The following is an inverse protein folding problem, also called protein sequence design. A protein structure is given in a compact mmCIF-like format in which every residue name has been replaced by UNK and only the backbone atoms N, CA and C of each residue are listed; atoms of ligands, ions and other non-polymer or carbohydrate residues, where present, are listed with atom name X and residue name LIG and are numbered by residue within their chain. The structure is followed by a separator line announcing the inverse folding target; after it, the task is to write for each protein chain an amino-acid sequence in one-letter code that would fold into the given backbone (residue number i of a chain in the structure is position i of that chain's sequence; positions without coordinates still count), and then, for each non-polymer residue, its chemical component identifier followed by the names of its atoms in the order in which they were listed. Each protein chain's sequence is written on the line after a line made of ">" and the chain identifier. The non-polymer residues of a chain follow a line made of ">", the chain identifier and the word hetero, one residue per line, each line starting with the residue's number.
data_IF_448923845761
#
_entry.id   IF_448923845761
#
_cell.length_a   1.000
_cell.length_b   1.000
_cell.length_c   1.000
_cell.angle_alpha   90.00
_cell.angle_beta   90.00
_cell.angle_gamma   90.00
#
_symmetry.space_group_name_H-M   'P 1'
#
loop_
_entity.id
_entity.type
_entity.pdbx_description
1 polymer ?
#
# COMPACT_ATOMS: atom_id res chain seq x y z
N UNK A 1 38.17 60.69 35.65
CA UNK A 1 37.87 60.48 36.58
C UNK A 1 36.37 60.98 36.84
N UNK A 2 35.56 60.10 36.18
CA UNK A 2 34.73 58.49 36.89
C UNK A 2 33.64 58.71 36.33
N UNK A 3 33.40 57.17 35.86
CA UNK A 3 32.09 56.77 35.48
C UNK A 3 31.23 56.86 36.52
N UNK A 4 29.63 56.75 36.41
CA UNK A 4 28.53 55.94 36.76
C UNK A 4 27.33 54.93 35.80
N UNK A 5 27.63 53.97 35.52
CA UNK A 5 26.88 52.69 36.33
C UNK A 5 25.50 52.89 36.28
N UNK A 6 24.67 52.36 35.76
CA UNK A 6 23.68 51.75 35.87
C UNK A 6 22.53 50.87 35.17
N UNK A 7 22.74 50.09 34.72
CA UNK A 7 21.84 49.11 33.97
C UNK A 7 22.04 47.44 34.35
N UNK A 8 21.01 47.57 35.68
CA UNK A 8 20.18 46.78 36.55
C UNK A 8 18.88 46.16 36.29
N UNK A 9 18.26 46.60 35.50
CA UNK A 9 16.86 46.14 35.28
C UNK A 9 16.41 45.41 34.34
N UNK A 10 17.45 45.08 33.41
CA UNK A 10 16.99 44.32 31.84
C UNK A 10 17.23 42.60 31.61
N UNK A 11 17.08 41.76 32.94
CA UNK A 11 17.88 40.53 32.51
C UNK A 11 16.01 39.96 33.95
N UNK A 12 15.39 40.56 33.55
CA UNK A 12 13.94 39.63 34.63
C UNK A 12 12.80 38.79 33.90
N UNK A 13 12.94 38.86 33.45
CA UNK A 13 12.15 38.17 31.44
C UNK A 13 12.75 36.59 30.91
N UNK A 14 13.62 36.54 31.25
CA UNK A 14 14.63 35.10 30.58
C UNK A 14 14.40 33.71 31.78
N UNK A 15 13.63 34.11 32.76
CA UNK A 15 13.94 32.92 33.84
C UNK A 15 12.30 32.38 34.54
N UNK A 16 10.90 32.46 33.25
CA UNK A 16 9.96 32.05 33.18
C UNK A 16 9.89 30.87 32.10
N UNK A 17 10.69 30.82 31.23
CA UNK A 17 10.59 29.98 29.96
C UNK A 17 11.71 28.55 29.93
N UNK A 18 12.46 28.43 31.45
CA UNK A 18 12.63 26.96 31.40
C UNK A 18 12.69 26.08 32.14
N UNK A 19 11.64 26.22 33.77
CA UNK A 19 10.50 25.88 34.38
C UNK A 19 9.56 24.84 34.02
N UNK A 20 9.27 24.92 32.78
CA UNK A 20 8.52 24.34 32.36
C UNK A 20 8.86 22.63 31.66
N UNK A 21 10.23 22.85 31.53
CA UNK A 21 10.29 21.40 30.74
C UNK A 21 11.20 20.78 31.39
N UNK A 22 11.20 21.22 32.71
CA UNK A 22 11.74 20.36 33.54
C UNK A 22 10.93 19.30 34.68
N UNK A 23 9.92 19.12 34.32
CA UNK A 23 8.03 18.63 35.53
C UNK A 23 7.86 17.60 34.47
N UNK A 24 8.59 17.82 32.78
CA UNK A 24 7.77 16.59 32.20
C UNK A 24 8.35 14.82 31.90
N UNK A 25 9.82 15.43 32.34
CA UNK A 25 10.62 13.97 32.74
C UNK A 25 10.55 12.86 33.84
N UNK A 26 9.42 13.23 34.71
CA UNK A 26 9.53 12.10 35.61
C UNK A 26 7.92 11.48 36.09
N UNK A 27 7.74 10.78 34.92
CA UNK A 27 6.38 9.83 35.44
C UNK A 27 5.92 8.73 34.09
N UNK A 28 7.03 7.84 34.09
CA UNK A 28 6.23 6.35 33.68
C UNK A 28 7.64 5.43 33.32
N UNK A 29 7.04 4.66 33.74
CA UNK A 29 8.30 3.38 34.19
C UNK A 29 9.43 2.64 32.78
N UNK A 30 9.90 2.12 32.86
CA UNK A 30 10.31 1.06 32.20
C UNK A 30 10.64 -0.14 32.56
N UNK A 31 10.19 -1.19 31.53
CA UNK A 31 9.71 -2.18 31.59
C UNK A 31 10.29 -3.29 30.38
N UNK A 32 11.74 -3.29 30.49
CA UNK A 32 12.70 -4.18 29.47
C UNK A 32 13.98 -4.77 29.89
N UNK A 33 13.63 -5.65 30.52
CA UNK A 33 14.96 -6.74 31.14
C UNK A 33 15.65 -7.34 30.16
N UNK A 34 17.03 -6.72 29.81
CA UNK A 34 17.91 -7.27 29.00
C UNK A 34 18.28 -8.67 29.83
N UNK A 35 18.53 -10.18 29.11
CA UNK A 35 18.66 -10.94 29.53
C UNK A 35 19.73 -11.31 28.29
N UNK A 36 21.30 -11.67 28.20
CA UNK A 36 22.51 -11.86 27.14
C UNK A 36 22.48 -13.22 28.08
N UNK A 37 23.40 -14.41 27.04
CA UNK A 37 24.05 -15.10 27.68
C UNK A 37 23.37 -16.52 27.53
N UNK A 38 23.09 -17.93 27.05
CA UNK A 38 24.69 -18.44 26.11
C UNK A 38 24.56 -19.48 24.97
N UNK A 39 25.28 -19.53 24.05
CA UNK A 39 25.68 -20.82 23.67
C UNK A 39 25.10 -22.42 23.44
N UNK A 40 25.02 -22.42 21.90
CA UNK A 40 25.58 -23.45 21.63
C UNK A 40 24.61 -24.40 21.15
N UNK A 41 24.35 -25.46 20.17
CA UNK A 41 23.97 -26.64 19.87
C UNK A 41 22.53 -26.46 19.02
N UNK A 42 22.98 -26.12 17.53
CA UNK A 42 22.52 -26.45 16.23
C UNK A 42 22.57 -28.27 16.30
N UNK A 43 21.64 -29.39 16.76
CA UNK A 43 21.46 -30.31 15.87
C UNK A 43 19.97 -30.87 16.36
N UNK A 44 19.85 -31.62 14.64
CA UNK A 44 18.75 -32.38 14.41
C UNK A 44 17.50 -32.52 15.10
N UNK A 45 16.18 -32.15 13.72
CA UNK A 45 15.13 -32.45 13.99
C UNK A 45 14.65 -32.24 11.74
N UNK A 46 15.02 -33.28 11.72
CA UNK A 46 14.65 -33.80 9.99
C UNK A 46 14.25 -35.26 10.14
N UNK A 47 12.99 -35.94 10.11
CA UNK A 47 12.34 -37.02 9.50
C UNK A 47 12.03 -37.95 10.76
N UNK A 48 10.31 -38.22 11.14
CA UNK A 48 9.90 -39.63 10.83
C UNK A 48 8.50 -39.17 10.46
N UNK A 49 8.09 -39.35 9.12
CA UNK A 49 7.52 -40.43 8.31
C UNK A 49 6.52 -40.83 8.88
N UNK A 50 4.99 -40.33 8.63
CA UNK A 50 3.91 -41.00 8.92
C UNK A 50 3.94 -42.04 7.98
N UNK A 51 3.03 -43.25 8.36
CA UNK A 51 3.23 -44.19 8.18
C UNK A 51 2.18 -44.24 7.10
N UNK A 52 2.14 -45.00 5.85
CA UNK A 52 1.15 -45.96 4.80
C UNK A 52 0.88 -47.12 5.48
N UNK A 53 -0.46 -47.40 4.79
CA UNK A 53 -0.96 -47.80 3.80
C UNK A 53 -2.51 -48.90 4.23
N UNK A 54 -2.78 -49.27 4.00
CA UNK A 54 -4.45 -49.24 2.41
C UNK A 54 -5.07 -49.24 2.27
N UNK A 55 -6.39 -49.10 1.53
CA UNK A 55 -7.80 -49.93 1.13
C UNK A 55 -7.48 -49.54 -0.74
N UNK A 56 -7.47 -50.95 -1.25
CA UNK A 56 -7.96 -50.70 -2.74
C UNK A 56 -9.10 -50.70 -3.29
N UNK A 57 -9.24 -50.42 -4.34
CA UNK A 57 -9.79 -51.28 -5.73
C UNK A 57 -9.90 -50.63 -7.07
N UNK A 58 -9.40 -50.78 -8.36
CA UNK A 58 -9.12 -50.60 -9.59
C UNK A 58 -9.22 -51.84 -10.67
N UNK A 59 -10.51 -51.91 -11.44
CA UNK A 59 -10.42 -52.84 -12.37
C UNK A 59 -11.00 -52.56 -12.76
N UNK A 60 -10.61 -52.16 -14.57
CA UNK A 60 -10.55 -52.19 -16.04
C UNK A 60 -11.77 -51.87 -16.69
N UNK A 61 -11.52 -51.08 -17.59
CA UNK A 61 -12.22 -50.81 -18.70
C UNK A 61 -11.84 -52.14 -20.28
N UNK A 62 -12.43 -52.04 -20.94
CA UNK A 62 -11.73 -52.12 -22.34
C UNK A 62 -12.58 -51.22 -23.24
N UNK A 63 -11.62 -50.69 -23.97
CA UNK A 63 -11.38 -51.01 -25.22
C UNK A 63 -12.30 -50.91 -26.45
N UNK A 64 -12.24 -50.23 -27.76
CA UNK A 64 -12.19 -50.02 -28.92
C UNK A 64 -13.06 -50.96 -29.73
N UNK A 65 -14.41 -50.69 -30.58
CA UNK A 65 -14.46 -51.05 -31.73
C UNK A 65 -15.05 -50.25 -32.71
N UNK A 66 -14.49 -49.88 -34.27
CA UNK A 66 -15.28 -49.01 -35.00
C UNK A 66 -16.32 -49.72 -35.74
N UNK A 67 -17.42 -49.17 -36.59
CA UNK A 67 -17.98 -49.47 -37.74
C UNK A 67 -19.27 -48.64 -38.11
N UNK A 68 -19.33 -47.53 -38.78
CA UNK A 68 -19.91 -47.77 -39.94
C UNK A 68 -20.98 -47.97 -40.45
N UNK A 69 -22.01 -47.01 -41.04
CA UNK A 69 -22.58 -46.58 -41.99
C UNK A 69 -23.57 -47.52 -42.87
N UNK A 70 -24.33 -47.09 -43.54
CA UNK A 70 -26.31 -47.32 -43.38
C UNK A 70 -26.89 -48.58 -44.27
N UNK A 71 -27.81 -48.33 -44.89
CA UNK A 71 -29.38 -47.72 -45.21
C UNK A 71 -30.24 -48.62 -45.22
N UNK A 72 -31.57 -48.58 -45.06
CA UNK A 72 -33.11 -48.80 -45.82
C UNK A 72 -33.48 -49.53 -45.13
N UNK A 73 -35.00 -49.89 -45.32
CA UNK A 73 -36.22 -49.19 -45.61
C UNK A 73 -37.03 -49.48 -44.98
N UNK A 74 -38.73 -49.03 -44.57
CA UNK A 74 -40.00 -49.37 -44.65
C UNK A 74 -40.62 -50.39 -43.64
N UNK A 75 -41.89 -50.43 -42.80
CA UNK A 75 -42.66 -50.09 -42.92
C UNK A 75 -44.07 -50.37 -41.81
N UNK A 76 -45.26 -49.63 -41.72
CA UNK A 76 -46.39 -50.15 -40.99
C UNK A 76 -45.82 -49.73 -39.47
N UNK A 77 -46.53 -48.56 -39.17
CA UNK A 77 -47.62 -48.46 -38.09
C UNK A 77 -49.25 -49.26 -38.18
N UNK A 78 -49.93 -49.86 -37.06
CA UNK A 78 -50.13 -48.81 -35.96
C UNK A 78 -50.43 -49.61 -34.53
N UNK A 79 -50.28 -48.58 -33.63
CA UNK A 79 -50.77 -48.59 -32.20
C UNK A 79 -50.26 -47.31 -31.54
N UNK A 80 -51.13 -46.43 -30.93
CA UNK A 80 -50.65 -45.30 -30.32
C UNK A 80 -50.70 -45.52 -28.91
N UNK A 81 -49.44 -45.51 -28.93
CA UNK A 81 -49.16 -45.19 -27.45
C UNK A 81 -48.68 -43.52 -27.05
N UNK A 82 -49.62 -42.77 -26.09
CA UNK A 82 -49.59 -41.53 -26.03
C UNK A 82 -48.11 -41.32 -25.03
N UNK A 83 -47.27 -40.71 -25.76
CA UNK A 83 -45.97 -40.32 -24.73
C UNK A 83 -46.61 -39.02 -23.76
N UNK A 84 -46.48 -39.21 -22.65
CA UNK A 84 -46.94 -38.05 -21.38
C UNK A 84 -46.35 -36.78 -22.76
N UNK A 85 -46.82 -35.62 -22.62
CA UNK A 85 -46.66 -34.46 -22.52
C UNK A 85 -45.30 -33.98 -21.56
N UNK A 86 -44.11 -33.86 -21.93
CA UNK A 86 -43.20 -33.63 -21.09
C UNK A 86 -43.82 -31.81 -20.80
N UNK A 87 -44.29 -31.49 -19.61
CA UNK A 87 -44.13 -30.69 -19.04
C UNK A 87 -43.21 -29.47 -19.14
N UNK A 88 -42.28 -28.86 -19.86
CA UNK A 88 -41.11 -27.76 -20.05
C UNK A 88 -41.51 -26.75 -18.74
N UNK A 89 -41.06 -26.85 -17.54
CA UNK A 89 -41.11 -25.77 -16.53
C UNK A 89 -40.43 -24.53 -17.35
N UNK A 90 -41.67 -23.62 -17.45
CA UNK A 90 -40.92 -22.60 -18.26
C UNK A 90 -41.03 -21.98 -16.54
N UNK A 91 -39.58 -21.85 -16.38
CA UNK A 91 -39.04 -20.76 -15.91
C UNK A 91 -39.50 -19.94 -15.77
N UNK A 92 -39.93 -19.04 -15.05
CA UNK A 92 -40.36 -17.55 -14.77
C UNK A 92 -39.13 -16.83 -15.06
N UNK A 93 -38.80 -15.97 -16.68
CA UNK A 93 -37.81 -15.33 -16.83
C UNK A 93 -37.94 -14.05 -15.36
N UNK A 94 -37.33 -13.50 -14.90
CA UNK A 94 -37.10 -12.94 -13.65
C UNK A 94 -37.30 -11.63 -14.98
N UNK A 95 -37.83 -10.57 -14.48
CA UNK A 95 -38.18 -9.36 -15.32
C UNK A 95 -36.68 -8.95 -14.68
N UNK A 96 -35.83 -8.19 -15.73
CA UNK A 96 -34.48 -7.23 -15.20
C UNK A 96 -35.33 -6.63 -15.12
N UNK A 97 -34.96 -6.63 -14.00
CA UNK A 97 -35.13 -4.92 -13.52
C UNK A 97 -33.93 -4.54 -13.97
N UNK A 98 -34.23 -3.63 -14.81
CA UNK A 98 -32.71 -3.01 -15.09
C UNK A 98 -32.27 -2.30 -13.84
N UNK A 99 -30.67 -2.25 -13.22
CA UNK A 99 -30.17 -1.62 -12.33
C UNK A 99 -30.22 -0.07 -12.34
N UNK A 100 -31.17 0.47 -12.22
CA UNK A 100 -31.42 1.78 -12.20
C UNK A 100 -30.17 1.80 -11.40
N UNK A 101 -28.96 2.39 -11.22
CA UNK A 101 -28.33 3.07 -10.57
C UNK A 101 -28.96 4.02 -9.61
N UNK A 102 -29.58 3.12 -8.17
CA UNK A 102 -29.66 3.78 -7.49
C UNK A 102 -28.96 5.01 -6.75
N UNK A 103 -28.50 5.99 -7.09
CA UNK A 103 -28.00 6.83 -6.54
C UNK A 103 -28.49 7.05 -5.10
N UNK A 104 -27.50 6.21 -3.99
CA UNK A 104 -27.85 7.02 -2.99
C UNK A 104 -27.89 8.21 -2.95
N UNK A 105 -29.68 8.57 -2.48
CA UNK A 105 -29.80 9.82 -2.08
C UNK A 105 -28.69 10.38 -1.10
N UNK A 106 -28.34 11.45 -1.44
CA UNK A 106 -27.02 11.90 -0.63
C UNK A 106 -28.24 12.21 0.90
N UNK A 107 -27.53 11.57 2.38
CA UNK A 107 -28.10 11.20 3.07
C UNK A 107 -28.04 12.79 3.88
N UNK A 108 -29.24 13.27 3.62
CA UNK A 108 -29.00 15.06 4.04
C UNK A 108 -29.41 14.73 5.67
N UNK A 109 -28.84 14.57 6.26
CA UNK A 109 -29.09 14.48 7.99
C UNK A 109 -28.45 16.66 8.54
N UNK A 110 -29.50 16.47 9.62
CA UNK A 110 -29.12 17.74 10.11
C UNK A 110 -27.83 17.92 11.00
N UNK A 111 -26.73 18.57 10.81
CA UNK A 111 -25.28 18.12 10.68
C UNK A 111 -24.93 18.37 12.30
N UNK A 112 -25.75 19.21 13.11
CA UNK A 112 -25.91 19.28 14.72
C UNK A 112 -26.25 18.27 15.18
N UNK A 113 -27.23 17.20 14.74
CA UNK A 113 -27.56 16.21 15.68
C UNK A 113 -26.43 15.19 15.95
N UNK A 114 -25.88 15.07 15.08
CA UNK A 114 -24.76 14.16 14.66
C UNK A 114 -23.67 14.11 15.38
N UNK A 115 -22.88 15.47 15.42
CA UNK A 115 -21.46 16.02 15.96
C UNK A 115 -21.38 15.33 17.34
N UNK A 116 -22.56 15.84 18.28
CA UNK A 116 -22.95 15.18 19.64
C UNK A 116 -22.87 13.83 19.44
N UNK A 117 -22.90 12.79 18.47
CA UNK A 117 -22.97 10.88 18.88
C UNK A 117 -21.36 11.05 18.26
N UNK A 118 -20.92 11.66 17.20
CA UNK A 118 -19.90 10.55 16.60
C UNK A 118 -18.88 12.32 15.74
N UNK A 119 -17.98 12.66 15.75
CA UNK A 119 -17.38 13.61 15.28
C UNK A 119 -17.11 12.57 13.65
N UNK A 120 -18.00 13.44 12.89
CA UNK A 120 -17.63 12.78 11.53
C UNK A 120 -16.42 13.17 10.95
N UNK A 121 -16.29 14.82 11.34
CA UNK A 121 -15.12 15.03 10.52
C UNK A 121 -13.97 14.51 11.25
N UNK A 122 -13.86 13.93 12.32
CA UNK A 122 -12.48 13.32 13.03
C UNK A 122 -12.41 12.22 12.13
N UNK A 123 -13.69 11.46 11.82
CA UNK A 123 -13.64 10.27 10.76
C UNK A 123 -12.75 10.82 9.38
N UNK A 124 -13.38 11.45 8.97
CA UNK A 124 -13.18 11.91 7.63
C UNK A 124 -11.51 12.39 7.21
N UNK A 125 -10.79 12.63 8.54
CA UNK A 125 -9.69 13.68 8.20
C UNK A 125 -8.92 12.44 9.03
N UNK A 126 -9.38 10.88 9.20
CA UNK A 126 -8.57 9.82 9.48
C UNK A 126 -8.61 9.37 8.69
N UNK A 127 -9.68 8.92 7.53
CA UNK A 127 -9.47 8.21 6.10
C UNK A 127 -8.97 9.32 5.40
N UNK A 128 -9.22 10.14 5.31
CA UNK A 128 -8.13 11.42 4.51
C UNK A 128 -6.68 11.01 4.32
N UNK A 129 -6.08 11.17 6.63
CA UNK A 129 -4.72 10.66 6.18
C UNK A 129 -3.87 9.45 5.65
N UNK A 130 -5.24 8.48 5.67
CA UNK A 130 -4.98 6.99 4.72
C UNK A 130 -4.50 7.14 3.24
N UNK A 131 -5.38 8.36 3.22
CA UNK A 131 -5.11 8.58 1.26
C UNK A 131 -3.71 9.46 1.20
N UNK A 132 -3.46 10.27 2.47
CA UNK A 132 -2.21 10.95 2.13
C UNK A 132 -0.89 9.98 2.34
N UNK A 133 -1.14 9.20 3.15
CA UNK A 133 -0.24 8.19 3.70
C UNK A 133 0.47 6.97 2.47
N UNK A 134 -1.04 7.26 1.62
CA UNK A 134 -0.74 5.99 0.37
C UNK A 134 -0.17 6.73 -0.80
N UNK A 135 -0.40 8.15 -0.89
CA UNK A 135 0.64 8.89 -1.91
C UNK A 135 1.57 8.82 -1.70
N UNK A 136 2.28 8.96 -1.11
CA UNK A 136 3.58 8.97 0.00
C UNK A 136 4.30 7.79 -0.56
N UNK A 137 3.59 6.56 -0.06
CA UNK A 137 3.99 5.20 -0.65
C UNK A 137 4.29 4.83 -1.60
N UNK A 138 3.48 5.52 -2.50
CA UNK A 138 3.16 5.30 -4.22
C UNK A 138 4.30 6.25 -4.33
N UNK A 139 4.66 7.21 -3.86
CA UNK A 139 5.63 8.57 -4.67
C UNK A 139 7.19 7.81 -4.11
N UNK A 140 7.48 7.22 -3.49
CA UNK A 140 8.57 6.91 -2.15
C UNK A 140 8.95 5.36 -3.08
N UNK A 141 8.29 4.32 -3.05
CA UNK A 141 8.20 3.42 -3.57
C UNK A 141 7.58 2.49 -5.14
N UNK A 142 7.44 3.47 -5.89
CA UNK A 142 6.68 2.74 -7.34
C UNK A 142 7.34 3.80 -8.28
N UNK A 143 8.20 4.50 -7.98
CA UNK A 143 9.23 4.92 -9.32
C UNK A 143 9.44 4.54 -10.21
N UNK A 144 9.18 4.42 -11.66
CA UNK A 144 9.90 3.66 -13.03
C UNK A 144 11.22 4.58 -13.04
N UNK A 145 11.47 5.77 -12.94
CA UNK A 145 12.41 6.57 -13.59
C UNK A 145 13.14 7.12 -12.37
N UNK A 146 14.58 6.59 -12.53
CA UNK A 146 15.67 7.60 -12.06
C UNK A 146 15.93 8.65 -11.77
N UNK A 147 15.09 9.68 -11.16
CA UNK A 147 14.91 10.98 -10.95
C UNK A 147 16.09 11.33 -10.24
N UNK A 148 17.08 12.53 -10.72
CA UNK A 148 17.96 13.03 -9.89
C UNK A 148 18.63 13.13 -9.12
N UNK A 149 16.74 13.50 -8.31
CA UNK A 149 17.30 13.31 -6.68
C UNK A 149 16.77 11.86 -6.16
N UNK A 150 16.89 11.09 -6.53
CA UNK A 150 17.27 9.32 -5.95
C UNK A 150 18.84 9.26 -5.34
N UNK A 151 19.76 10.09 -6.57
CA UNK A 151 21.22 9.89 -6.51
C UNK A 151 21.27 11.00 -5.43
N UNK A 152 21.00 12.23 -5.09
CA UNK A 152 21.03 13.33 -3.65
C UNK A 152 21.61 12.28 -2.39
N UNK A 153 20.35 11.83 -1.88
CA UNK A 153 20.47 10.75 -0.76
C UNK A 153 21.52 9.74 -0.77
N UNK A 154 22.62 9.42 -1.64
CA UNK A 154 23.99 8.98 -2.02
C UNK A 154 25.00 9.36 -0.88
N UNK A 155 25.53 9.11 0.10
CA UNK A 155 26.35 9.27 1.02
C UNK A 155 27.52 8.79 0.59
N UNK A 156 28.60 9.86 0.31
CA UNK A 156 30.02 9.78 0.14
C UNK A 156 31.13 10.25 0.88
N UNK A 157 31.78 8.73 1.22
CA UNK A 157 32.82 9.03 2.56
C UNK A 157 34.59 9.69 1.92
N UNK A 158 34.72 10.86 2.46
CA UNK A 158 35.65 11.38 1.71
C UNK A 158 36.45 11.74 2.88
N UNK A 159 37.80 12.55 2.50
CA UNK A 159 38.87 12.33 3.81
C UNK A 159 38.17 13.50 5.16
N UNK A 160 37.65 14.28 4.93
CA UNK A 160 36.97 15.46 5.45
C UNK A 160 35.60 14.58 6.60
N UNK A 161 35.14 13.96 5.89
CA UNK A 161 34.07 13.09 6.25
C UNK A 161 32.49 12.46 5.46
N UNK A 162 31.76 12.51 5.88
CA UNK A 162 30.59 11.97 5.22
C UNK A 162 29.69 12.99 4.73
N UNK A 163 29.41 12.76 3.20
CA UNK A 163 28.78 14.27 2.84
C UNK A 163 27.63 13.34 1.87
N UNK A 164 26.42 14.47 1.37
CA UNK A 164 25.89 13.49 0.35
C UNK A 164 26.13 13.99 -0.74
N UNK A 165 26.20 13.73 -1.58
CA UNK A 165 26.83 14.07 -2.93
C UNK A 165 25.95 15.07 -4.11
N UNK A 166 24.89 15.54 -3.47
CA UNK A 166 23.76 16.58 -3.81
C UNK A 166 25.18 17.92 -3.35
N UNK A 167 25.93 17.85 -1.90
CA UNK A 167 26.45 18.76 -1.74
C UNK A 167 28.02 19.06 -2.21
N UNK A 168 28.29 18.11 -2.36
CA UNK A 168 30.42 17.64 -3.78
C UNK A 168 29.68 17.67 -4.82
N UNK A 169 28.86 17.34 -5.12
CA UNK A 169 29.08 18.16 -7.36
C UNK A 169 27.44 18.21 -7.54
N UNK A 170 27.19 18.88 -8.89
CA UNK A 170 25.87 19.13 -9.56
C UNK A 170 25.55 17.90 -10.21
N UNK A 171 24.20 17.29 -9.93
CA UNK A 171 23.69 16.44 -10.82
C UNK A 171 22.89 17.04 -11.87
N UNK A 172 23.02 16.10 -13.38
CA UNK A 172 22.25 17.10 -14.13
C UNK A 172 21.55 15.54 -15.15
N UNK A 173 20.48 15.73 -15.73
CA UNK A 173 19.82 14.86 -16.47
C UNK A 173 20.33 15.01 -17.78
N UNK A 174 21.17 14.63 -18.60
CA UNK A 174 21.29 14.61 -19.64
C UNK A 174 20.22 13.78 -20.87
N UNK A 175 20.25 12.62 -20.25
CA UNK A 175 18.87 12.12 -20.78
C UNK A 175 18.93 11.09 -20.15
N UNK A 176 17.08 10.30 -20.45
CA UNK A 176 15.92 9.75 -19.17
C UNK A 176 17.53 8.07 -18.80
N UNK A 177 18.30 8.05 -19.72
CA UNK A 177 18.79 6.74 -19.56
C UNK A 177 20.80 7.19 -18.93
N UNK A 178 20.94 8.73 -18.78
CA UNK A 178 22.26 8.95 -18.80
C UNK A 178 22.25 10.05 -17.45
N UNK A 179 22.60 10.28 -16.35
CA UNK A 179 22.74 11.20 -15.73
C UNK A 179 23.99 11.52 -15.63
N UNK A 180 24.51 12.70 -16.00
CA UNK A 180 26.03 13.34 -15.23
C UNK A 180 25.78 14.09 -13.91
N UNK A 181 27.22 13.39 -13.21
CA UNK A 181 27.14 13.92 -12.07
C UNK A 181 28.61 15.08 -12.11
N UNK A 182 28.51 16.87 -12.49
CA UNK A 182 29.74 17.70 -12.17
C UNK A 182 30.62 17.36 -10.65
N UNK A 183 31.65 17.21 -10.33
CA UNK A 183 32.69 17.18 -9.25
C UNK A 183 33.52 18.38 -9.18
N UNK A 184 33.10 19.07 -10.23
CA UNK A 184 34.17 20.11 -10.48
C UNK A 184 35.20 21.32 -9.17
N UNK A 185 34.06 20.81 -8.28
CA UNK A 185 34.36 21.61 -7.15
C UNK A 185 35.37 20.86 -6.11
N UNK A 186 35.01 19.76 -6.35
CA UNK A 186 35.69 18.43 -5.59
C UNK A 186 36.42 17.50 -6.37
N UNK A 187 37.65 17.81 -7.30
CA UNK A 187 38.09 16.71 -8.24
C UNK A 187 38.74 15.47 -7.55
N UNK A 188 39.16 15.97 -6.39
CA UNK A 188 39.74 14.80 -5.40
C UNK A 188 38.80 13.43 -4.97
N UNK A 189 37.56 14.18 -4.30
CA UNK A 189 36.09 13.28 -4.18
C UNK A 189 35.73 12.40 -5.10
N UNK A 190 35.69 12.78 -6.98
CA UNK A 190 35.38 12.08 -7.73
C UNK A 190 35.31 10.65 -7.47
N UNK A 191 36.52 10.15 -7.11
CA UNK A 191 37.20 8.48 -6.97
C UNK A 191 36.03 7.91 -5.48
N UNK A 192 35.80 8.83 -4.65
CA UNK A 192 34.85 8.15 -3.33
C UNK A 192 34.09 8.33 -4.08
N UNK A 193 32.96 9.29 -5.00
CA UNK A 193 31.76 9.13 -5.42
C UNK A 193 30.99 8.05 -6.18
N UNK A 194 32.15 7.49 -7.21
CA UNK A 194 32.15 6.24 -8.15
C UNK A 194 31.88 5.39 -7.27
N UNK A 195 32.72 4.86 -6.22
CA UNK A 195 32.79 3.82 -5.46
C UNK A 195 31.01 3.80 -4.53
N UNK A 196 30.62 5.21 -3.60
CA UNK A 196 29.68 5.54 -3.20
C UNK A 196 28.06 5.05 -4.04
N UNK A 197 28.42 5.82 -5.70
CA UNK A 197 27.43 5.14 -6.62
C UNK A 197 27.25 3.29 -6.74
N UNK A 198 28.14 3.34 -6.76
CA UNK A 198 28.48 1.15 -7.54
C UNK A 198 27.98 0.61 -5.64
N UNK A 199 28.21 1.15 -4.39
CA UNK A 199 27.95 0.01 -3.41
C UNK A 199 26.63 0.75 -3.18
N UNK A 200 25.64 1.76 -3.49
CA UNK A 200 24.33 2.28 -3.65
C UNK A 200 23.71 1.07 -3.93
N UNK A 201 22.11 1.42 -3.09
CA UNK A 201 21.15 0.29 -3.46
C UNK A 201 20.47 0.25 -4.94
N UNK A 202 21.44 1.43 -5.66
CA UNK A 202 20.97 0.91 -7.35
C UNK A 202 22.23 0.41 -7.95
N UNK A 203 23.17 -0.27 -7.25
CA UNK A 203 24.44 -1.30 -7.93
C UNK A 203 24.66 -0.20 -9.56
N UNK A 204 24.92 1.10 -9.65
CA UNK A 204 24.80 1.75 -10.84
C UNK A 204 27.00 1.68 -11.46
N UNK A 205 26.55 1.26 -12.52
CA UNK A 205 28.17 1.68 -12.84
C UNK A 205 28.45 3.14 -13.74
N UNK A 206 29.03 3.30 -12.90
CA UNK A 206 29.51 5.13 -13.19
C UNK A 206 30.90 5.14 -14.29
N UNK A 207 30.69 5.82 -15.28
CA UNK A 207 32.02 6.05 -16.08
C UNK A 207 32.83 7.65 -15.94
N UNK A 208 34.04 7.62 -15.68
CA UNK A 208 34.35 8.71 -14.74
C UNK A 208 35.33 9.47 -15.90
N UNK A 209 34.85 10.80 -16.38
CA UNK A 209 35.41 11.42 -17.70
C UNK A 209 36.03 12.62 -16.72
N UNK A 210 37.47 12.53 -16.26
CA UNK A 210 37.96 13.89 -15.39
C UNK A 210 37.28 14.42 -14.15
N UNK A 211 36.58 15.40 -14.37
CA UNK A 211 35.81 16.03 -13.39
C UNK A 211 34.50 15.60 -13.31
N UNK A 212 34.12 14.78 -14.44
CA UNK A 212 32.60 14.34 -15.50
C UNK A 212 32.44 12.85 -14.48
N UNK A 213 31.01 12.61 -13.85
CA UNK A 213 30.70 11.30 -13.73
C UNK A 213 29.48 10.88 -14.71
N UNK A 214 29.72 10.08 -15.38
CA UNK A 214 28.60 9.75 -16.64
C UNK A 214 27.78 7.88 -15.72
N UNK A 215 26.69 8.48 -15.20
CA UNK A 215 25.80 7.37 -14.18
C UNK A 215 24.43 6.51 -15.67
N UNK A 216 24.94 5.70 -16.75
CA UNK A 216 24.01 5.08 -17.65
C UNK A 216 23.17 4.56 -16.69
N UNK A 217 22.06 4.73 -16.44
CA UNK A 217 20.76 3.97 -15.99
C UNK A 217 20.51 2.51 -16.51
N UNK A 218 20.38 1.18 -16.57
CA UNK A 218 19.65 0.22 -17.24
C UNK A 218 18.30 -0.01 -17.61
N UNK A 219 17.81 -0.05 -18.82
CA UNK A 219 16.17 -0.09 -18.99
C UNK A 219 15.65 -0.81 -18.47
N UNK A 220 14.08 -0.47 -17.62
CA UNK A 220 13.42 -1.36 -16.99
C UNK A 220 13.30 -2.41 -17.63
N UNK A 221 12.81 -3.58 -17.07
CA UNK A 221 12.54 -4.96 -18.18
C UNK A 221 10.75 -4.73 -17.93
N UNK A 222 10.03 -5.56 -18.49
CA UNK A 222 8.66 -5.51 -18.41
C UNK A 222 8.85 -6.64 -16.89
N UNK A 223 9.48 -7.19 -16.24
CA UNK A 223 9.24 -7.90 -15.24
C UNK A 223 9.30 -7.10 -13.79
N UNK A 224 10.17 -6.37 -14.18
CA UNK A 224 10.45 -5.23 -13.08
C UNK A 224 9.29 -4.13 -12.97
N UNK A 225 8.36 -4.23 -14.33
CA UNK A 225 7.29 -3.14 -14.17
C UNK A 225 5.65 -3.86 -13.53
N UNK A 226 6.27 -5.25 -13.99
CA UNK A 226 4.86 -6.04 -13.56
C UNK A 226 4.89 -6.19 -11.71
N UNK A 227 6.50 -6.40 -11.20
CA UNK A 227 6.48 -6.48 -9.96
C UNK A 227 6.13 -4.84 -9.41
N UNK A 228 6.69 -3.59 -9.65
CA UNK A 228 5.90 -2.73 -9.16
C UNK A 228 4.31 -2.94 -9.08
N UNK A 229 3.92 -3.00 -10.15
CA UNK A 229 2.47 -2.80 -10.41
C UNK A 229 2.27 -3.91 -8.94
N UNK A 230 2.45 -5.35 -8.80
CA UNK A 230 1.93 -6.03 -7.78
C UNK A 230 2.09 -5.06 -6.25
N UNK A 231 3.44 -4.73 -5.92
CA UNK A 231 3.33 -3.45 -4.81
C UNK A 231 2.63 -2.70 -5.06
N UNK A 232 1.95 -1.97 -5.83
CA UNK A 232 0.93 -1.20 -5.61
C UNK A 232 -0.30 -1.65 -5.14
N UNK A 233 -0.37 -3.07 -5.78
CA UNK A 233 -1.82 -3.39 -5.29
C UNK A 233 -1.67 -3.86 -3.86
N UNK A 234 -0.38 -4.58 -3.20
CA UNK A 234 -0.21 -4.80 -1.87
C UNK A 234 -0.11 -3.31 -0.90
N UNK A 235 -0.33 -2.40 -1.34
CA UNK A 235 -0.18 -0.93 -0.53
C UNK A 235 -1.48 -0.49 -0.37
N UNK A 236 -2.15 -0.50 -1.63
CA UNK A 236 -4.00 -0.32 -2.05
C UNK A 236 -4.52 -1.18 -1.09
N UNK A 237 -4.03 -2.53 -1.07
CA UNK A 237 -4.97 -3.25 0.34
C UNK A 237 -4.54 -2.99 1.32
N UNK A 238 -3.58 -2.42 1.63
CA UNK A 238 -3.13 -2.27 3.24
C UNK A 238 -3.88 -0.57 3.72
N UNK A 239 -3.84 -0.02 2.44
CA UNK A 239 -5.08 1.45 2.77
C UNK A 239 -6.26 1.01 2.85
N UNK A 240 -6.97 -0.23 1.96
CA UNK A 240 -8.42 -0.46 2.37
C UNK A 240 -8.48 -1.16 3.48
N UNK A 241 -7.76 -1.81 4.19
CA UNK A 241 -7.76 -2.48 5.24
C UNK A 241 -7.64 -1.72 6.72
N UNK A 242 -7.01 -0.47 6.27
CA UNK A 242 -6.61 0.64 7.12
C UNK A 242 -8.17 1.90 7.32
N UNK A 243 -9.08 1.69 6.12
CA UNK A 243 -10.32 2.24 6.27
C UNK A 243 -11.34 1.64 6.62
N UNK A 244 -11.10 0.40 6.49
CA UNK A 244 -12.31 -0.76 7.00
C UNK A 244 -12.14 -1.18 8.53
N UNK A 245 -10.78 -0.60 9.46
CA UNK A 245 -10.90 -0.73 10.52
C UNK A 245 -11.50 0.96 11.11
N UNK A 246 -11.15 1.98 10.53
CA UNK A 246 -11.67 3.49 10.86
C UNK A 246 -12.97 3.34 11.34
N UNK A 247 -14.06 2.51 9.74
CA UNK A 247 -15.36 2.39 9.98
C UNK A 247 -15.70 1.56 11.06
N UNK A 248 -14.75 0.45 11.26
CA UNK A 248 -15.59 -0.74 12.27
C UNK A 248 -15.49 0.24 13.41
N UNK A 249 -14.25 0.59 13.71
CA UNK A 249 -14.16 1.40 15.45
C UNK A 249 -15.10 2.37 15.22
N UNK A 250 -15.43 3.44 14.19
CA UNK A 250 -16.79 4.54 13.95
C UNK A 250 -18.10 4.05 14.09
N UNK A 251 -18.18 2.64 13.97
CA UNK A 251 -19.75 1.78 13.85
C UNK A 251 -19.51 1.10 15.25
N UNK A 252 -18.59 0.51 16.06
CA UNK A 252 -18.70 0.19 17.25
C UNK A 252 -19.06 1.27 18.34
N UNK A 253 -18.52 2.57 18.05
CA UNK A 253 -18.52 4.26 19.01
C UNK A 253 -20.44 4.42 18.69
N UNK A 254 -20.55 4.57 17.46
CA UNK A 254 -22.21 4.61 17.07
C UNK A 254 -23.08 3.79 17.90
N UNK A 255 -22.65 2.42 18.20
CA UNK A 255 -23.52 1.11 18.78
C UNK A 255 -23.51 1.40 20.23
N UNK A 256 -22.41 1.93 21.12
CA UNK A 256 -22.02 2.35 22.51
C UNK A 256 -22.84 3.29 22.44
N UNK A 257 -22.78 4.52 21.93
CA UNK A 257 -23.69 5.62 22.28
C UNK A 257 -25.39 5.32 21.86
N UNK A 258 -25.90 4.38 22.60
CA UNK A 258 -27.15 3.99 22.20
C UNK A 258 -28.24 3.94 22.76
N UNK A 259 -27.84 4.44 24.47
CA UNK A 259 -28.46 4.52 25.50
C UNK A 259 -28.93 6.26 25.44
N UNK A 260 -30.31 6.25 24.98
CA UNK A 260 -30.52 7.64 24.90
C UNK A 260 -30.64 8.47 23.41
N UNK A 261 -30.15 7.73 22.26
CA UNK A 261 -30.74 7.93 20.71
C UNK A 261 -31.43 7.31 20.04
N UNK A 262 -32.31 7.97 19.54
CA UNK A 262 -33.17 7.16 18.39
C UNK A 262 -32.73 6.31 17.53
N UNK A 263 -33.25 5.06 17.12
CA UNK A 263 -32.75 3.82 16.67
C UNK A 263 -32.36 4.81 15.13
N UNK A 264 -33.31 5.57 14.55
CA UNK A 264 -33.50 5.64 13.48
C UNK A 264 -32.14 6.91 12.84
N UNK A 265 -32.23 7.61 14.21
CA UNK A 265 -30.41 8.08 13.73
C UNK A 265 -29.22 7.47 13.91
N UNK A 266 -29.41 6.54 14.98
CA UNK A 266 -28.02 5.66 14.51
C UNK A 266 -27.94 4.98 12.98
N UNK A 267 -29.39 4.23 12.95
CA UNK A 267 -29.29 3.75 11.41
C UNK A 267 -29.25 4.74 10.00
N UNK A 268 -29.23 6.19 10.12
CA UNK A 268 -28.95 7.21 9.73
C UNK A 268 -26.99 7.36 9.29
N UNK A 269 -26.60 7.31 10.85
CA UNK A 269 -25.26 7.73 11.39
C UNK A 269 -24.84 6.28 10.43
N UNK A 270 -25.32 5.40 10.70
CA UNK A 270 -24.38 3.93 10.01
C UNK A 270 -24.64 4.03 8.41
N UNK A 271 -25.35 4.59 8.02
CA UNK A 271 -25.53 4.95 6.39
C UNK A 271 -24.41 6.07 5.45
N UNK A 272 -24.32 7.10 6.88
CA UNK A 272 -23.34 8.10 6.42
C UNK A 272 -22.04 7.45 6.46
N UNK A 273 -22.03 6.88 7.58
CA UNK A 273 -20.63 6.31 7.53
C UNK A 273 -19.77 5.41 6.53
N UNK A 274 -21.09 4.51 6.14
CA UNK A 274 -20.87 3.77 5.04
C UNK A 274 -20.46 3.86 3.60
N UNK A 275 -21.11 5.41 3.20
CA UNK A 275 -20.90 6.28 2.52
C UNK A 275 -20.28 6.86 1.82
N UNK A 276 -19.37 7.31 3.20
CA UNK A 276 -17.88 7.73 3.30
C UNK A 276 -17.31 6.91 2.71
N UNK A 277 -16.98 5.64 3.87
CA UNK A 277 -16.01 4.55 3.33
C UNK A 277 -15.90 4.45 1.63
N UNK A 278 -17.14 3.88 1.56
CA UNK A 278 -17.20 3.51 0.28
C UNK A 278 -17.02 4.63 -0.83
N UNK A 279 -16.98 5.75 -0.61
CA UNK A 279 -16.13 7.51 -1.57
C UNK A 279 -14.63 6.94 -1.45
N UNK A 280 -14.37 7.04 -0.31
CA UNK A 280 -12.42 6.51 0.22
C UNK A 280 -12.08 5.15 -0.55
N UNK A 281 -12.88 4.07 -0.53
CA UNK A 281 -12.42 3.17 -1.38
C UNK A 281 -12.52 3.60 -2.57
N UNK A 282 -13.51 4.15 -3.32
CA UNK A 282 -13.32 4.21 -5.06
C UNK A 282 -12.34 5.39 -5.05
N UNK A 283 -11.72 6.21 -4.20
CA UNK A 283 -10.80 7.23 -4.42
C UNK A 283 -9.60 6.37 -4.95
N UNK A 284 -9.28 5.44 -3.47
CA UNK A 284 -8.13 4.45 -3.60
C UNK A 284 -8.22 3.34 -5.06
N UNK A 285 -9.14 3.02 -5.25
CA UNK A 285 -9.34 2.45 -6.58
C UNK A 285 -8.86 3.46 -7.86
N UNK A 286 -9.47 4.49 -8.11
CA UNK A 286 -8.59 5.55 -8.75
C UNK A 286 -7.35 5.81 -8.73
N UNK A 287 -6.66 6.42 -7.29
CA UNK A 287 -5.23 6.54 -7.64
C UNK A 287 -4.50 4.62 -8.37
N UNK A 288 -4.85 3.94 -7.68
CA UNK A 288 -4.62 2.42 -7.75
C UNK A 288 -4.09 2.37 -9.56
N UNK A 289 -6.07 2.50 -10.42
CA UNK A 289 -5.72 2.80 -11.45
C UNK A 289 -4.83 3.71 -12.50
N UNK A 290 -5.08 4.98 -12.26
CA UNK A 290 -4.05 5.79 -12.10
C UNK A 290 -2.52 5.41 -12.36
N UNK A 291 -2.11 4.98 -11.15
CA UNK A 291 -1.17 4.36 -11.16
C UNK A 291 -0.18 3.49 -11.63
N UNK A 292 -1.38 2.23 -12.02
CA UNK A 292 -0.98 1.11 -12.77
C UNK A 292 -0.64 1.21 -14.11
N UNK A 293 -1.25 2.54 -15.07
CA UNK A 293 -1.66 3.01 -15.81
C UNK A 293 -0.23 4.11 -16.09
N UNK A 294 0.73 4.41 -15.25
CA UNK A 294 1.67 5.09 -15.57
C UNK A 294 2.47 4.28 -15.44
N UNK A 295 3.01 2.71 -14.72
CA UNK A 295 3.51 1.80 -14.48
C UNK A 295 3.66 1.00 -15.66
N UNK A 296 2.43 0.41 -16.35
CA UNK A 296 2.69 -0.26 -17.63
C UNK A 296 2.93 0.60 -19.06
N UNK A 297 2.64 1.98 -18.78
CA UNK A 297 2.21 3.01 -20.36
C UNK A 297 4.04 2.90 -20.64
#
# INVERSE_FOLDING_TARGET
>A
MTFPADLSSLWDLGAIFDDVSRTFLQRIDPCVRYSTEESGVVYMASSRLGLLRPLLCYIRSPVVSSARVPPLTQHLCPHVVVSPPCYGRHYATKKSKAKAKSQMGKVSINAALVEDIIGLDEVKEEMSAVLATLKDDFSRNLSIRTSPGALDHITVSTKDGKFPLNQLGQISMKSPQLIIVNMTSYPEATAAATRALQESSMKLNPEVEGTIIRVPIPKVTREHRENLTKLAKQFSNKAKESVRRIRSNSLAQVKRSKEGVSEDTIRLIEKQVQQMADGFAADIDKQLASKTKELLG
#
